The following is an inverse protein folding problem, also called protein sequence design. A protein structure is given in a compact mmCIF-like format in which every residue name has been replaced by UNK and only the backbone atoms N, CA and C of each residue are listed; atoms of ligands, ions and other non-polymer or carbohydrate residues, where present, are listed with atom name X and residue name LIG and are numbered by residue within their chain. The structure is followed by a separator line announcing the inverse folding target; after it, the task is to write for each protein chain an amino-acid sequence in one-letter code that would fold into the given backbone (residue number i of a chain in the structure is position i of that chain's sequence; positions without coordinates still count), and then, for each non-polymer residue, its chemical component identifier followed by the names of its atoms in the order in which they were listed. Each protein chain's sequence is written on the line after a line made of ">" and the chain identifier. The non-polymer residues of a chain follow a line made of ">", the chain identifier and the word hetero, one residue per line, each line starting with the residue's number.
data_IF_611689301151
#
_entry.id   IF_611689301151
#
_cell.length_a   1.000
_cell.length_b   1.000
_cell.length_c   1.000
_cell.angle_alpha   90.00
_cell.angle_beta   90.00
_cell.angle_gamma   90.00
#
_symmetry.space_group_name_H-M   'P 1'
#
loop_
_entity.id
_entity.type
_entity.pdbx_description
1 polymer ?
#
# COMPACT_ATOMS: atom_id res chain seq x y z
N UNK A 1 16.88 -32.32 37.46
CA UNK A 1 15.93 -32.31 36.73
C UNK A 1 16.54 -31.53 35.22
N UNK A 2 16.71 -33.16 34.44
CA UNK A 2 17.09 -32.61 33.17
C UNK A 2 15.90 -31.93 31.94
N UNK A 3 15.80 -30.98 31.52
CA UNK A 3 14.58 -30.80 30.10
C UNK A 3 14.38 -31.74 29.11
N UNK A 4 13.50 -32.21 28.41
CA UNK A 4 13.41 -32.83 26.98
C UNK A 4 13.83 -32.56 26.25
N UNK A 5 14.85 -33.02 25.32
CA UNK A 5 14.79 -32.91 24.42
C UNK A 5 13.99 -32.83 23.14
N UNK A 6 13.38 -31.68 22.80
CA UNK A 6 12.75 -31.85 21.35
C UNK A 6 13.43 -31.97 20.10
N UNK A 7 13.37 -33.31 19.41
CA UNK A 7 14.10 -33.25 17.91
C UNK A 7 12.62 -33.06 16.94
N UNK A 8 12.25 -31.86 16.47
CA UNK A 8 11.10 -31.89 15.85
C UNK A 8 11.95 -31.89 14.10
N UNK A 9 12.27 -33.00 13.39
CA UNK A 9 12.59 -33.07 12.29
C UNK A 9 11.71 -32.55 10.83
N UNK A 10 11.97 -31.29 10.59
CA UNK A 10 11.24 -30.79 9.44
C UNK A 10 10.87 -31.79 8.17
N UNK A 11 10.07 -31.59 7.76
CA UNK A 11 9.81 -32.32 6.27
C UNK A 11 10.62 -32.09 5.30
N UNK A 12 11.26 -33.14 5.22
CA UNK A 12 11.83 -33.27 3.30
C UNK A 12 11.51 -32.68 2.45
N UNK A 13 11.84 -31.77 1.84
CA UNK A 13 11.53 -31.63 0.42
C UNK A 13 12.20 -32.44 -0.42
N UNK A 14 11.92 -33.55 -0.69
CA UNK A 14 12.60 -34.53 -1.86
C UNK A 14 11.69 -34.64 -2.61
N UNK A 15 11.27 -33.59 -3.60
CA UNK A 15 10.75 -33.99 -4.92
C UNK A 15 11.13 -33.17 -5.72
N UNK A 16 12.54 -33.28 -6.01
CA UNK A 16 13.19 -33.23 -6.95
C UNK A 16 12.27 -32.39 -8.29
N UNK A 17 11.86 -31.53 -8.54
CA UNK A 17 11.92 -31.46 -10.19
C UNK A 17 12.85 -31.63 -10.80
N UNK A 18 12.81 -33.17 -11.49
CA UNK A 18 13.37 -33.48 -12.72
C UNK A 18 13.27 -32.47 -14.09
N UNK A 19 13.57 -31.27 -14.38
CA UNK A 19 13.49 -31.08 -15.45
C UNK A 19 14.24 -31.82 -16.31
N UNK A 20 13.39 -32.34 -17.54
CA UNK A 20 14.44 -33.25 -18.56
C UNK A 20 14.64 -32.14 -19.57
N UNK A 21 15.66 -31.35 -20.20
CA UNK A 21 16.29 -30.75 -21.17
C UNK A 21 16.60 -31.61 -22.33
N UNK A 22 14.69 -32.08 -22.80
CA UNK A 22 15.43 -32.35 -24.29
C UNK A 22 14.27 -31.80 -24.62
N UNK A 23 14.72 -31.23 -26.18
CA UNK A 23 13.88 -30.50 -26.83
C UNK A 23 13.42 -29.14 -26.71
N UNK A 24 14.28 -28.10 -27.46
CA UNK A 24 14.40 -26.65 -27.43
C UNK A 24 13.44 -25.96 -28.36
N UNK A 25 12.65 -26.47 -29.58
CA UNK A 25 12.11 -26.51 -30.68
C UNK A 25 10.42 -26.87 -30.14
N UNK A 26 9.30 -25.87 -30.98
CA UNK A 26 8.18 -25.88 -31.46
C UNK A 26 6.94 -25.87 -30.69
N UNK A 27 5.62 -25.49 -31.23
CA UNK A 27 4.31 -25.07 -30.15
C UNK A 27 4.42 -25.95 -29.17
N UNK A 28 4.42 -27.12 -28.74
CA UNK A 28 4.37 -28.01 -27.64
C UNK A 28 5.07 -27.20 -26.75
N UNK A 29 6.23 -26.65 -26.96
CA UNK A 29 7.16 -26.30 -26.13
C UNK A 29 6.45 -25.24 -25.07
N UNK A 30 5.93 -23.61 -26.05
CA UNK A 30 5.26 -22.80 -25.65
C UNK A 30 4.42 -23.13 -24.48
N UNK A 31 3.40 -24.72 -24.57
CA UNK A 31 2.21 -24.47 -23.80
C UNK A 31 3.31 -25.45 -22.82
N UNK A 32 4.20 -26.79 -22.56
CA UNK A 32 4.53 -26.57 -21.61
C UNK A 32 5.29 -25.41 -20.69
N UNK A 33 5.94 -24.69 -21.10
CA UNK A 33 6.15 -23.71 -20.26
C UNK A 33 4.96 -23.12 -19.44
N UNK A 34 3.73 -22.58 -20.13
CA UNK A 34 2.56 -22.05 -19.73
C UNK A 34 2.09 -23.10 -18.82
N UNK A 35 1.96 -23.79 -18.87
CA UNK A 35 1.87 -25.25 -17.49
C UNK A 35 2.50 -24.76 -16.38
N UNK A 36 4.00 -24.70 -16.63
CA UNK A 36 4.90 -24.68 -15.75
C UNK A 36 4.75 -23.37 -15.02
N UNK A 37 4.78 -22.46 -15.57
CA UNK A 37 4.02 -21.25 -14.98
C UNK A 37 3.07 -21.07 -14.37
N UNK A 38 1.94 -21.58 -14.72
CA UNK A 38 0.95 -21.77 -13.91
C UNK A 38 1.11 -22.76 -12.37
N UNK A 39 1.29 -23.55 -12.66
CA UNK A 39 2.23 -24.17 -11.69
C UNK A 39 2.59 -23.67 -10.29
N UNK A 40 3.69 -23.17 -10.68
CA UNK A 40 4.50 -22.05 -9.67
C UNK A 40 3.37 -21.04 -9.55
N UNK A 41 2.88 -20.35 -10.39
CA UNK A 41 1.70 -19.28 -10.24
C UNK A 41 0.66 -19.79 -8.75
N UNK A 42 0.34 -21.22 -9.34
CA UNK A 42 -0.59 -21.48 -8.43
C UNK A 42 -0.04 -21.92 -6.65
N UNK A 43 1.33 -22.39 -6.96
CA UNK A 43 1.95 -22.22 -5.58
C UNK A 43 2.77 -21.25 -4.65
N UNK A 44 3.03 -20.65 -5.54
CA UNK A 44 3.93 -19.34 -4.94
C UNK A 44 3.48 -18.32 -5.01
N UNK A 45 2.27 -18.00 -5.90
CA UNK A 45 1.70 -16.46 -6.22
C UNK A 45 0.89 -16.44 -4.79
N UNK A 46 0.85 -15.16 -4.59
CA UNK A 46 -0.24 -14.46 -3.83
C UNK A 46 -1.62 -14.29 -4.39
N UNK A 47 -2.06 -14.17 -3.78
CA UNK A 47 -3.85 -14.75 -4.18
C UNK A 47 -4.33 -13.51 -3.93
N UNK A 48 -4.96 -13.16 -5.22
CA UNK A 48 -5.76 -11.73 -5.36
C UNK A 48 -6.81 -11.35 -4.24
N UNK A 49 -6.80 -10.39 -4.07
CA UNK A 49 -7.49 -10.02 -3.14
C UNK A 49 -8.79 -8.61 -3.15
N UNK A 50 -9.56 -9.07 -2.87
CA UNK A 50 -11.00 -8.19 -3.62
C UNK A 50 -11.43 -7.17 -1.93
N UNK A 51 -11.11 -6.10 -2.03
CA UNK A 51 -11.51 -5.28 -1.02
C UNK A 51 -12.89 -4.29 -1.34
N UNK A 52 -14.04 -4.67 -0.09
CA UNK A 52 -15.39 -4.24 -0.66
C UNK A 52 -15.20 -2.50 -0.59
N UNK A 53 -16.00 -1.53 -1.00
CA UNK A 53 -15.81 -0.48 -0.85
C UNK A 53 -16.36 0.31 0.11
N UNK A 54 -17.22 -0.27 0.59
CA UNK A 54 -18.08 0.15 1.76
C UNK A 54 -18.22 -0.85 3.30
N UNK A 55 -17.60 -2.15 2.91
CA UNK A 55 -17.65 -3.16 3.99
C UNK A 55 -16.04 -3.72 4.53
N UNK A 56 -15.26 -3.07 3.48
CA UNK A 56 -13.68 -4.01 3.32
C UNK A 56 -12.55 -3.23 4.34
N UNK A 57 -13.24 -1.90 4.62
CA UNK A 57 -12.09 -0.97 5.52
C UNK A 57 -13.09 0.03 5.71
N UNK A 58 -12.40 0.54 6.94
CA UNK A 58 -13.36 1.70 7.63
C UNK A 58 -12.43 3.04 7.09
N UNK A 59 -13.47 4.45 7.77
CA UNK A 59 -12.50 5.70 7.30
C UNK A 59 -12.45 5.78 8.63
N UNK A 60 -10.82 6.40 8.81
CA UNK A 60 -10.48 6.81 9.82
C UNK A 60 -9.80 8.46 9.82
N UNK A 61 -10.16 9.44 11.01
CA UNK A 61 -9.62 10.43 10.85
C UNK A 61 -8.16 10.72 10.89
N UNK A 62 -7.46 11.19 10.14
CA UNK A 62 -5.62 11.05 10.79
C UNK A 62 -5.58 12.44 11.00
N UNK A 63 -6.07 13.98 10.25
CA UNK A 63 -4.95 15.01 11.10
C UNK A 63 -6.60 16.32 10.43
N UNK A 64 -6.67 16.95 11.23
CA UNK A 64 -7.76 17.71 10.82
C UNK A 64 -9.12 17.72 10.44
N UNK A 65 -9.44 17.77 9.07
CA UNK A 65 -10.17 17.18 8.53
C UNK A 65 -10.29 16.23 7.70
N UNK A 66 -9.23 15.53 7.07
CA UNK A 66 -8.42 14.60 6.36
C UNK A 66 -8.97 13.39 7.15
N UNK A 67 -9.64 12.54 6.78
CA UNK A 67 -9.70 10.83 6.72
C UNK A 67 -9.29 9.97 5.81
N UNK A 68 -8.68 9.03 6.28
CA UNK A 68 -7.96 7.91 5.73
C UNK A 68 -9.07 6.72 5.23
N UNK A 69 -9.01 5.99 4.44
CA UNK A 69 -9.26 4.79 3.83
C UNK A 69 -8.15 3.95 3.50
N UNK A 70 -7.81 2.65 4.24
CA UNK A 70 -6.41 2.13 3.65
C UNK A 70 -7.49 0.88 2.49
N UNK A 71 -6.61 1.04 1.99
CA UNK A 71 -6.94 -0.04 0.82
C UNK A 71 -5.80 -1.10 1.08
N UNK A 72 -4.21 -0.91 1.12
CA UNK A 72 -3.36 -2.12 0.90
C UNK A 72 -2.39 -1.74 1.79
N UNK A 73 -1.84 -2.50 2.20
CA UNK A 73 -0.12 -2.72 3.02
C UNK A 73 0.83 -3.15 2.56
N UNK A 74 1.80 -3.20 2.27
CA UNK A 74 2.80 -4.58 1.75
C UNK A 74 4.18 -3.96 2.39
N UNK A 75 4.80 -4.76 3.08
CA UNK A 75 6.16 -4.73 3.89
C UNK A 75 7.31 -5.30 3.26
N UNK A 76 7.10 -5.90 2.18
CA UNK A 76 8.54 -6.35 1.44
C UNK A 76 8.90 -5.17 0.83
N UNK A 77 7.77 -4.09 -0.11
CA UNK A 77 8.06 -2.97 -0.93
C UNK A 77 8.07 -1.51 -0.06
N UNK A 78 7.53 -1.85 1.46
CA UNK A 78 6.95 -0.33 1.88
C UNK A 78 5.84 0.15 0.92
N UNK A 79 5.23 -0.29 0.04
CA UNK A 79 4.05 -0.14 -0.12
C UNK A 79 2.74 -0.09 0.44
N UNK A 80 2.17 1.09 0.33
CA UNK A 80 0.54 1.22 1.10
C UNK A 80 0.13 2.18 -0.07
N UNK A 81 -1.58 1.85 0.12
CA UNK A 81 -2.94 2.34 -0.58
C UNK A 81 -3.37 2.63 -0.12
N UNK A 82 -3.92 4.13 0.11
CA UNK A 82 -5.07 4.86 0.96
C UNK A 82 -5.79 5.57 -0.08
N UNK A 83 -6.97 5.90 0.60
CA UNK A 83 -7.81 7.12 -0.23
C UNK A 83 -7.90 7.98 0.83
N UNK A 84 -7.29 9.44 0.71
CA UNK A 84 -7.30 10.28 1.72
C UNK A 84 -9.07 11.15 1.20
N UNK A 85 -9.82 11.52 2.01
CA UNK A 85 -11.12 12.83 1.65
C UNK A 85 -11.29 14.17 3.04
N UNK A 86 -11.62 14.51 2.58
CA UNK A 86 -11.84 15.87 3.53
C UNK A 86 -12.92 16.66 3.24
N UNK A 87 -13.42 17.18 4.12
CA UNK A 87 -14.63 17.74 4.18
C UNK A 87 -14.63 18.52 5.66
N UNK A 88 -14.31 19.64 5.44
CA UNK A 88 -14.12 20.73 4.41
C UNK A 88 -13.13 20.74 3.86
N UNK A 89 -12.16 22.02 3.36
CA UNK A 89 -11.24 22.42 2.80
C UNK A 89 -10.13 21.76 3.98
N UNK A 90 -9.06 21.31 3.07
CA UNK A 90 -7.98 21.08 4.35
C UNK A 90 -6.49 21.14 3.85
N UNK A 91 -5.36 21.15 4.69
CA UNK A 91 -3.98 21.20 4.38
C UNK A 91 -3.37 20.13 5.06
N UNK A 92 -2.53 19.15 4.38
CA UNK A 92 -1.54 18.05 5.26
C UNK A 92 -0.68 19.40 5.59
N UNK A 93 0.13 19.86 4.91
CA UNK A 93 1.55 20.76 5.58
C UNK A 93 2.49 20.16 4.62
N UNK A 94 3.71 20.73 5.24
CA UNK A 94 5.33 20.54 4.27
C UNK A 94 5.67 19.34 4.51
N UNK A 95 5.76 18.65 3.35
CA UNK A 95 6.15 16.87 3.39
C UNK A 95 7.36 16.67 2.42
N UNK A 96 8.09 15.34 2.45
CA UNK A 96 8.24 14.65 1.07
C UNK A 96 7.93 13.30 1.67
N UNK A 97 7.94 12.85 0.15
CA UNK A 97 8.33 10.88 0.01
C UNK A 97 9.58 10.72 -0.05
N UNK A 98 9.58 9.24 0.43
CA UNK A 98 11.39 8.18 0.09
C UNK A 98 11.62 7.74 -1.05
N UNK A 99 9.87 7.56 -1.59
CA UNK A 99 9.84 6.88 -2.22
C UNK A 99 8.55 7.07 -3.19
N UNK A 100 8.36 6.50 -4.46
CA UNK A 100 7.63 7.64 -5.49
C UNK A 100 5.85 7.35 -4.97
N UNK A 101 5.30 7.99 -5.56
CA UNK A 101 3.94 8.05 -5.45
C UNK A 101 3.52 8.16 -6.48
N UNK A 102 2.10 7.52 -6.60
CA UNK A 102 1.26 7.49 -7.99
C UNK A 102 -0.27 8.24 -6.77
N UNK A 103 -0.92 9.02 -7.54
CA UNK A 103 -1.93 10.15 -7.00
C UNK A 103 -3.25 9.53 -8.06
N UNK A 104 -4.32 9.26 -7.85
CA UNK A 104 -5.27 9.07 -8.63
C UNK A 104 -6.75 10.28 -8.22
N UNK A 105 -7.42 10.81 -8.74
CA UNK A 105 -8.25 11.60 -8.34
C UNK A 105 -9.58 10.80 -8.43
N UNK A 106 -10.08 10.93 -7.53
CA UNK A 106 -11.46 10.14 -7.41
C UNK A 106 -12.92 11.36 -7.56
N UNK A 107 -12.57 12.63 -6.65
CA UNK A 107 -13.79 13.08 -6.73
C UNK A 107 -13.17 14.48 -6.33
N UNK A 108 -13.63 15.93 -6.07
CA UNK A 108 -13.34 16.99 -5.92
C UNK A 108 -11.76 17.65 -6.84
N UNK A 109 -11.19 18.15 -5.57
CA UNK A 109 -9.61 18.64 -6.72
C UNK A 109 -8.86 19.34 -5.34
N UNK A 110 -7.57 18.89 -6.01
CA UNK A 110 -6.18 19.26 -4.63
C UNK A 110 -5.24 19.07 -5.57
N UNK A 111 -4.36 19.62 -4.56
CA UNK A 111 -2.99 20.13 -5.68
C UNK A 111 -1.71 20.79 -4.35
N UNK A 112 -0.42 21.29 -4.89
CA UNK A 112 0.26 21.34 -4.41
C UNK A 112 0.82 23.36 -4.12
N UNK A 113 0.78 23.96 -3.08
CA UNK A 113 1.25 25.16 -3.12
C UNK A 113 2.12 25.50 -4.10
N UNK A 114 2.96 24.83 -4.46
CA UNK A 114 4.15 24.91 -5.33
C UNK A 114 4.02 24.60 -6.66
N UNK A 115 3.01 23.99 -7.04
CA UNK A 115 2.63 23.92 -8.53
C UNK A 115 1.64 24.51 -9.14
N UNK A 116 1.34 24.82 -10.26
CA UNK A 116 0.03 25.79 -10.72
C UNK A 116 -1.17 24.93 -11.08
N UNK A 117 -0.60 23.43 -11.30
CA UNK A 117 -2.00 22.57 -11.94
C UNK A 117 -2.82 21.96 -10.30
N UNK A 118 -3.82 21.66 -10.92
CA UNK A 118 -5.00 21.71 -9.67
C UNK A 118 -5.42 20.49 -10.65
N UNK A 119 -5.30 19.02 -9.74
CA UNK A 119 -6.18 17.86 -10.24
C UNK A 119 -7.81 17.59 -10.03
N UNK A 120 -8.00 16.86 -10.91
CA UNK A 120 -9.63 17.06 -11.02
C UNK A 120 -9.73 15.60 -11.18
N UNK A 121 -11.00 15.28 -10.83
CA UNK A 121 -11.52 13.28 -11.55
C UNK A 121 -10.99 12.89 -12.54
N UNK A 122 -10.63 12.01 -12.77
CA UNK A 122 -10.34 11.20 -13.57
C UNK A 122 -8.40 11.35 -13.61
N UNK A 123 -7.59 12.48 -13.17
CA UNK A 123 -6.17 13.29 -13.38
C UNK A 123 -5.03 11.73 -12.81
N UNK A 124 -4.58 11.68 -13.03
CA UNK A 124 -3.15 10.56 -12.56
C UNK A 124 -1.94 11.24 -12.33
N UNK A 125 -1.58 11.80 -11.32
CA UNK A 125 -0.38 12.88 -10.59
C UNK A 125 0.94 11.43 -10.09
N UNK A 126 2.08 11.70 -10.59
CA UNK A 126 3.32 11.02 -10.00
C UNK A 126 4.12 11.81 -9.50
N UNK A 127 4.29 11.66 -8.10
CA UNK A 127 5.09 12.55 -7.17
C UNK A 127 6.61 11.84 -7.33
N UNK A 128 7.39 12.41 -7.36
CA UNK A 128 9.23 11.73 -7.31
C UNK A 128 9.71 11.88 -5.86
N UNK A 129 10.38 11.18 -5.49
CA UNK A 129 10.98 11.08 -4.56
C UNK A 129 11.57 12.05 -3.96
N UNK A 130 11.59 12.89 -2.63
CA UNK A 130 12.12 14.39 -2.16
C UNK A 130 12.04 15.13 -2.52
N UNK A 131 11.18 15.78 -2.97
CA UNK A 131 10.60 16.71 -3.60
C UNK A 131 9.82 17.10 -2.30
N UNK A 132 9.55 18.64 -1.94
CA UNK A 132 9.09 18.85 -0.72
C UNK A 132 8.06 20.17 -1.31
N UNK A 133 6.84 19.64 -0.46
CA UNK A 133 5.44 20.06 -1.16
C UNK A 133 4.55 20.39 0.15
N UNK A 134 3.47 21.38 -0.15
CA UNK A 134 2.05 21.04 1.11
C UNK A 134 0.75 21.07 -0.06
N UNK A 135 0.70 20.16 0.47
CA UNK A 135 -0.58 19.45 0.16
C UNK A 135 -1.94 20.18 0.54
N UNK A 136 -2.78 20.21 -0.44
CA UNK A 136 -4.19 21.19 -0.37
C UNK A 136 -5.15 20.63 -1.02
N UNK A 137 -6.44 20.36 0.02
CA UNK A 137 -7.38 19.44 -0.64
C UNK A 137 -8.75 20.33 -0.50
N UNK A 138 -9.54 20.50 -1.38
CA UNK A 138 -10.83 21.28 -1.97
C UNK A 138 -11.87 20.13 -1.20
N UNK A 139 -12.44 21.56 -0.39
CA UNK A 139 -14.02 20.72 -0.05
C UNK A 139 -14.63 19.28 -0.55
N UNK A 140 -14.91 17.94 -0.23
CA UNK A 140 -15.34 17.05 -0.39
C UNK A 140 -14.18 16.11 -1.86
N UNK A 141 -13.38 16.68 -1.30
CA UNK A 141 -12.47 15.75 -2.52
C UNK A 141 -11.89 14.25 -2.14
N UNK A 142 -11.54 13.62 -2.83
CA UNK A 142 -11.48 11.86 -2.56
C UNK A 142 -10.14 11.59 -3.77
N UNK A 143 -8.41 11.39 -2.73
CA UNK A 143 -7.48 11.04 -3.66
C UNK A 143 -7.03 9.92 -3.27
N UNK A 144 -7.10 8.96 -4.38
CA UNK A 144 -6.45 7.77 -3.83
C UNK A 144 -4.92 7.69 -4.06
N UNK A 145 -3.98 7.36 -3.12
CA UNK A 145 -2.58 7.43 -3.21
C UNK A 145 -1.93 5.95 -3.30
N UNK A 146 -0.91 5.66 -3.70
CA UNK A 146 -0.25 4.99 -3.58
C UNK A 146 1.23 5.15 -3.61
N UNK A 147 1.25 5.09 -2.49
CA UNK A 147 2.73 5.59 -1.65
C UNK A 147 3.97 4.16 -1.65
N UNK A 148 5.17 4.11 -1.65
CA UNK A 148 6.32 3.40 -1.84
C UNK A 148 7.33 4.64 -0.24
N UNK A 149 7.43 3.69 0.57
CA UNK A 149 8.41 3.95 1.73
C UNK A 149 7.75 4.99 2.55
N UNK A 150 8.47 5.93 2.81
CA UNK A 150 7.69 6.39 4.17
C UNK A 150 7.15 8.23 3.64
N UNK A 151 6.25 8.53 4.15
CA UNK A 151 6.28 10.37 3.97
C UNK A 151 6.78 10.84 5.53
N UNK A 152 7.25 12.24 5.19
CA UNK A 152 7.96 12.89 6.20
C UNK A 152 7.71 14.60 6.21
N UNK A 153 7.49 14.38 7.66
CA UNK A 153 6.79 15.83 7.64
C UNK A 153 7.72 17.04 7.84
N UNK A 154 7.47 18.61 7.75
CA UNK A 154 8.35 19.04 8.59
C UNK A 154 7.94 20.31 9.19
N UNK A 155 8.48 20.93 10.06
CA UNK A 155 8.61 22.20 10.84
C UNK A 155 8.84 23.46 9.85
N UNK A 156 7.95 24.55 10.18
CA UNK A 156 7.71 25.92 9.57
C UNK A 156 9.76 26.35 9.20
N UNK A 157 10.52 25.83 10.25
CA UNK A 157 12.35 26.28 10.14
C UNK A 157 12.44 25.37 9.10
N UNK A 158 12.06 23.99 8.30
CA UNK A 158 12.59 22.91 7.57
C UNK A 158 13.33 22.01 8.84
N UNK A 159 12.96 21.39 9.77
CA UNK A 159 13.49 20.82 10.89
C UNK A 159 12.35 19.37 10.53
N UNK A 160 13.29 18.02 10.49
CA UNK A 160 11.78 16.85 10.63
C UNK A 160 11.25 16.98 11.51
N UNK A 161 9.55 16.65 11.61
CA UNK A 161 8.24 16.91 12.97
C UNK A 161 8.12 15.56 13.22
N UNK A 162 7.98 14.88 11.59
CA UNK A 162 7.52 13.25 11.71
C UNK A 162 7.59 12.92 10.28
N UNK A 163 8.02 11.43 10.99
CA UNK A 163 8.17 10.38 9.62
C UNK A 163 6.61 8.90 9.99
N UNK A 164 6.13 8.69 8.86
CA UNK A 164 5.11 7.37 8.26
C UNK A 164 5.42 7.06 7.54
N UNK A 165 4.58 5.80 7.57
CA UNK A 165 4.77 4.35 6.64
C UNK A 165 3.46 3.78 6.86
N UNK A 166 4.40 2.59 5.84
CA UNK A 166 2.65 1.48 6.07
C UNK A 166 2.55 1.26 7.46
N UNK A 167 3.31 0.71 8.21
CA UNK A 167 3.12 0.49 9.88
C UNK A 167 2.51 1.49 10.41
N UNK A 168 3.15 2.43 10.52
CA UNK A 168 2.54 4.03 10.80
C UNK A 168 0.94 3.89 10.71
N UNK A 169 0.18 4.03 9.31
CA UNK A 169 -0.85 3.58 8.93
C UNK A 169 -1.56 3.10 8.90
N UNK A 170 -1.06 1.51 9.13
CA UNK A 170 -1.39 0.31 9.91
C UNK A 170 -2.02 0.34 11.44
N UNK A 171 -1.00 0.84 11.93
CA UNK A 171 -1.47 1.08 13.48
C UNK A 171 -2.58 2.03 13.91
N UNK A 172 -2.64 2.96 13.34
CA UNK A 172 -3.56 4.29 13.00
C UNK A 172 -4.88 3.05 12.75
N UNK A 173 -4.95 2.79 11.88
CA UNK A 173 -6.18 2.25 11.68
C UNK A 173 -6.67 0.82 12.64
N UNK A 174 -5.72 0.05 13.31
CA UNK A 174 -6.29 -0.86 14.39
C UNK A 174 -7.01 -0.07 15.21
N UNK A 175 -5.69 0.89 15.77
CA UNK A 175 -6.50 1.88 16.86
C UNK A 175 -7.91 1.92 16.69
N UNK A 176 -8.77 2.52 15.32
CA UNK A 176 -9.30 3.41 15.18
C UNK A 176 -10.56 2.30 14.91
N UNK A 177 -10.31 0.61 14.74
CA UNK A 177 -11.51 -0.44 14.46
C UNK A 177 -11.44 -0.39 16.58
N UNK A 178 -10.25 -0.71 17.09
CA UNK A 178 -10.30 -0.83 18.44
C UNK A 178 -11.29 -0.20 19.12
N UNK A 179 -11.41 1.59 18.94
CA UNK A 179 -11.74 1.94 19.50
C UNK A 179 -13.51 2.36 19.06
N UNK A 180 -13.81 1.55 18.08
CA UNK A 180 -15.07 1.00 17.18
C UNK A 180 -15.67 -0.34 17.52
N UNK A 181 -14.79 -1.20 18.73
CA UNK A 181 -15.16 -2.48 18.42
C UNK A 181 -15.29 -3.38 17.25
N UNK A 182 -14.69 -3.18 16.44
CA UNK A 182 -14.46 -3.68 14.98
C UNK A 182 -12.97 -4.40 14.84
N UNK A 183 -13.30 -5.42 13.90
CA UNK A 183 -12.06 -6.08 13.51
C UNK A 183 -11.07 -5.80 12.49
N UNK A 184 -10.28 -5.48 12.51
CA UNK A 184 -9.44 -4.90 11.50
C UNK A 184 -9.23 -5.82 10.72
N UNK A 185 -9.37 -5.27 9.40
CA UNK A 185 -9.34 -6.05 8.14
C UNK A 185 -7.90 -6.90 7.74
N UNK A 186 -6.95 -7.82 8.50
CA UNK A 186 -5.99 -8.53 7.69
C UNK A 186 -5.69 -8.80 6.52
N UNK A 187 -6.73 -8.59 5.76
CA UNK A 187 -6.55 -9.01 4.18
C UNK A 187 -5.98 -7.76 3.53
N UNK A 188 -6.29 -6.43 4.19
CA UNK A 188 -5.40 -5.49 3.90
C UNK A 188 -3.52 -5.28 4.24
N UNK A 189 -3.42 -6.18 4.63
CA UNK A 189 -1.37 -6.82 4.43
C UNK A 189 -1.56 -8.03 4.06
N UNK A 190 0.11 -7.62 3.59
CA UNK A 190 0.27 -8.44 2.26
C UNK A 190 2.28 -8.68 3.25
#
# INVERSE_FOLDING_TARGET
>A
MTPPSATETAPSLQGGLKMSVTDKSGPDRVKRNELAELEIASQMGAPDVYIDAERGTEWYLWKGSIYVKPLRFENRSGLYVIVLKTDPRAELGKHRHRGEVRAYTVRGNWGYHEYEWTGKPGDYITEMPGTIHTLWMGEGSEVMFNVVGSIEFFNDDNTLRETLDSFSFWRMYVEHCQERGIKPNEKLWY
#
